data_IF_778856970634
#
_entry.id   IF_778856970634
#
_cell.length_a   1.000
_cell.length_b   1.000
_cell.length_c   1.000
_cell.angle_alpha   90.00
_cell.angle_beta   90.00
_cell.angle_gamma   90.00
#
_symmetry.space_group_name_H-M   'P 1'
#
loop_
_entity.id
_entity.type
_entity.pdbx_description
1 polymer ?
#
# COMPACT_ATOMS: atom_id res chain seq x y z
N UNK A 1 -6.87 3.40 6.03
CA UNK A 1 -6.35 1.59 5.84
C UNK A 1 -5.09 1.37 5.91
N UNK A 2 -4.73 0.34 7.32
CA UNK A 2 -3.25 0.42 7.92
C UNK A 2 -3.17 -0.78 8.43
N UNK A 3 -3.73 -1.65 7.06
CA UNK A 3 -3.22 -3.10 7.08
C UNK A 3 -1.96 -3.51 6.34
N UNK A 4 -1.23 -4.52 6.38
CA UNK A 4 0.33 -4.77 6.16
C UNK A 4 0.97 -3.75 6.68
N UNK A 5 0.56 -3.72 8.08
CA UNK A 5 1.69 -2.56 8.93
C UNK A 5 1.63 -1.77 7.79
N UNK A 6 0.06 -0.75 8.08
CA UNK A 6 0.24 0.14 7.90
C UNK A 6 0.98 0.37 6.50
N UNK A 7 0.86 -0.47 4.91
CA UNK A 7 1.68 -0.53 4.16
C UNK A 7 3.36 -0.32 4.68
N UNK A 8 3.76 -1.16 5.46
CA UNK A 8 4.97 -1.48 6.13
C UNK A 8 5.54 -0.13 6.79
N UNK A 9 4.69 1.09 7.09
CA UNK A 9 5.14 2.23 7.39
C UNK A 9 4.69 1.88 9.37
N UNK A 10 4.57 0.48 9.75
CA UNK A 10 4.16 0.67 11.23
C UNK A 10 3.06 0.91 11.65
N UNK A 11 2.05 -0.28 11.87
CA UNK A 11 0.91 -0.05 12.69
C UNK A 11 1.06 1.46 13.81
N UNK A 12 2.33 1.25 14.93
CA UNK A 12 2.12 2.44 15.80
C UNK A 12 2.33 3.86 15.39
N UNK A 13 3.69 3.84 13.82
CA UNK A 13 3.58 5.34 13.48
C UNK A 13 2.02 5.65 12.85
N UNK A 14 1.49 4.90 12.44
CA UNK A 14 -0.15 5.32 11.70
C UNK A 14 -0.87 5.26 12.87
N UNK A 15 -0.81 4.80 13.91
CA UNK A 15 -1.97 5.41 15.20
C UNK A 15 -1.59 6.85 15.92
N UNK A 16 -0.55 6.97 15.75
CA UNK A 16 0.19 8.48 15.99
C UNK A 16 -0.38 9.00 14.60
N UNK A 17 0.41 9.37 13.89
CA UNK A 17 0.05 10.49 12.14
C UNK A 17 -1.31 10.32 11.85
N UNK A 18 -2.29 9.30 12.35
CA UNK A 18 -3.67 9.23 11.81
C UNK A 18 -4.67 9.51 13.08
N UNK A 19 -4.06 9.48 14.10
CA UNK A 19 -4.85 9.95 15.04
C UNK A 19 -6.31 10.61 15.04
N UNK A 20 -6.50 11.79 13.63
CA UNK A 20 -8.08 12.16 13.58
C UNK A 20 -8.71 11.74 13.11
N UNK A 21 -8.12 10.48 12.35
CA UNK A 21 -9.34 9.65 11.59
C UNK A 21 -10.47 9.16 12.12
N UNK A 22 -11.64 8.62 11.68
CA UNK A 22 -12.95 8.16 12.67
C UNK A 22 -12.51 6.78 12.58
N UNK A 23 -11.71 5.93 12.01
CA UNK A 23 -11.79 4.94 11.89
C UNK A 23 -10.51 4.13 11.32
N UNK A 24 -9.94 2.99 11.80
CA UNK A 24 -8.59 1.76 10.93
C UNK A 24 -9.82 0.69 10.39
N UNK A 25 -9.07 0.41 9.07
CA UNK A 25 -9.32 -0.96 8.89
C UNK A 25 -7.82 -1.58 8.50
N UNK A 26 -8.03 -2.82 9.19
CA UNK A 26 -7.31 -3.78 9.44
C UNK A 26 -7.69 -5.09 8.36
N UNK A 27 -6.67 -6.03 8.29
CA UNK A 27 -7.60 -7.19 7.87
C UNK A 27 -7.45 -8.47 8.68
N UNK A 28 -6.92 -8.21 10.00
CA UNK A 28 -6.53 -9.21 11.28
C UNK A 28 -7.16 -8.71 12.88
N UNK A 29 -7.24 -10.19 13.59
CA UNK A 29 -8.05 -9.81 14.69
C UNK A 29 -6.84 -9.18 15.37
N UNK A 30 -5.31 -9.57 15.64
CA UNK A 30 -3.96 -9.22 16.31
C UNK A 30 -3.70 -7.89 15.58
N UNK A 31 -3.81 -7.30 14.82
CA UNK A 31 -3.88 -6.02 14.44
C UNK A 31 -4.94 -5.00 15.64
N UNK A 32 -6.13 -5.50 15.44
CA UNK A 32 -7.44 -4.69 15.83
C UNK A 32 -6.89 -4.75 17.47
N UNK A 33 -6.70 -6.13 17.82
CA UNK A 33 -6.11 -6.06 19.20
C UNK A 33 -5.04 -5.06 19.97
N UNK A 34 -4.52 -5.22 19.24
CA UNK A 34 -3.55 -4.04 19.34
C UNK A 34 -3.55 -3.16 19.47
N UNK A 35 -4.22 -2.05 18.48
CA UNK A 35 -5.12 -1.07 18.53
C UNK A 35 -5.91 -0.56 19.70
N UNK A 36 -6.54 -1.68 19.98
CA UNK A 36 -7.14 -1.52 21.43
C UNK A 36 -6.54 -1.43 22.93
N UNK A 37 -5.38 -2.61 22.64
CA UNK A 37 -4.77 -2.06 23.79
C UNK A 37 -3.78 -0.66 24.24
N UNK A 38 -3.40 0.18 22.63
CA UNK A 38 -3.05 1.25 22.67
C UNK A 38 -4.05 2.25 22.99
N UNK A 39 -5.05 1.85 23.39
CA UNK A 39 -6.24 2.85 23.31
C UNK A 39 -7.14 3.87 22.32
N UNK A 40 -6.85 3.07 21.52
CA UNK A 40 -7.61 3.63 19.83
C UNK A 40 -9.32 2.77 20.28
N UNK A 41 -10.41 4.39 20.92
CA UNK A 41 -11.88 3.36 20.80
C UNK A 41 -12.08 4.04 19.82
N UNK A 42 -12.31 4.60 18.65
CA UNK A 42 -13.10 4.74 17.57
C UNK A 42 -13.34 3.34 16.72
N UNK A 43 -13.88 3.45 15.35
CA UNK A 43 -14.06 2.52 14.38
C UNK A 43 -12.84 1.81 13.86
N UNK A 44 -12.61 0.54 14.30
CA UNK A 44 -12.35 -0.58 13.73
C UNK A 44 -12.68 -1.67 12.79
N UNK A 45 -12.61 -1.69 11.43
CA UNK A 45 -13.65 -2.83 10.47
C UNK A 45 -12.35 -3.40 9.79
N UNK A 46 -12.90 -5.00 10.03
CA UNK A 46 -12.11 -6.04 9.35
C UNK A 46 -12.67 -6.42 7.79
N UNK A 47 -11.45 -5.66 7.16
CA UNK A 47 -11.92 -5.75 5.69
C UNK A 47 -11.76 -7.05 4.88
N UNK A 48 -11.16 -8.18 5.41
CA UNK A 48 -11.99 -9.44 4.66
C UNK A 48 -13.08 -10.28 5.72
N UNK A 49 -13.48 -9.72 6.88
CA UNK A 49 -14.66 -10.30 7.79
C UNK A 49 -13.78 -10.91 8.45
N UNK A 50 -14.53 -12.26 8.89
CA UNK A 50 -14.14 -13.61 9.62
C UNK A 50 -13.61 -14.36 8.40
N UNK A 51 -12.49 -14.63 9.13
CA UNK A 51 -11.74 -16.45 8.09
C UNK A 51 -12.49 -17.67 8.46
N UNK A 52 -12.93 -17.91 10.15
CA UNK A 52 -13.55 -18.31 11.19
C UNK A 52 -14.49 -18.22 11.64
N UNK A 53 -15.45 -19.52 11.98
CA UNK A 53 -16.37 -18.95 13.08
C UNK A 53 -16.39 -18.54 13.91
N UNK A 54 -15.03 -19.23 14.95
CA UNK A 54 -13.76 -18.90 16.22
C UNK A 54 -13.72 -17.34 16.25
N UNK A 55 -13.84 -16.53 15.24
CA UNK A 55 -13.05 -15.43 15.24
C UNK A 55 -14.30 -14.34 15.61
N UNK A 56 -15.51 -14.53 15.87
CA UNK A 56 -16.55 -13.86 15.97
C UNK A 56 -16.87 -13.62 17.62
N UNK A 57 -16.72 -13.96 18.70
CA UNK A 57 -16.18 -14.23 19.99
C UNK A 57 -15.53 -12.58 20.15
N UNK A 58 -14.05 -12.64 19.63
CA UNK A 58 -13.25 -11.69 19.68
C UNK A 58 -13.25 -10.18 18.77
N UNK A 59 -14.56 -10.32 17.83
CA UNK A 59 -14.62 -9.37 17.03
C UNK A 59 -16.03 -8.73 17.81
N UNK A 60 -16.57 -8.95 18.85
CA UNK A 60 -17.48 -8.94 19.88
C UNK A 60 -16.98 -8.06 20.61
N UNK A 61 -15.68 -9.17 21.20
CA UNK A 61 -14.88 -8.21 22.61
C UNK A 61 -14.40 -6.91 22.06
N UNK A 62 -13.86 -7.14 20.72
CA UNK A 62 -13.21 -5.77 20.46
C UNK A 62 -14.21 -4.69 19.61
N UNK A 63 -15.39 -4.49 19.62
CA UNK A 63 -16.36 -3.94 19.36
C UNK A 63 -15.71 -3.90 17.71
N UNK A 64 -15.60 -4.98 16.78
CA UNK A 64 -14.82 -4.44 15.62
C UNK A 64 -16.26 -4.86 14.46
N UNK A 65 -16.37 -3.75 13.48
CA UNK A 65 -17.16 -4.17 12.43
C UNK A 65 -16.25 -4.64 11.40
N UNK A 66 -17.42 -5.44 10.40
CA UNK A 66 -16.71 -6.60 9.68
C UNK A 66 -17.35 -6.52 8.37
N UNK A 67 -16.03 -6.96 7.37
CA UNK A 67 -17.02 -6.75 6.03
C UNK A 67 -17.66 -8.18 5.85
N UNK A 68 -18.51 -8.20 5.33
CA UNK A 68 -19.16 -9.80 5.04
C UNK A 68 -19.46 -9.46 3.43
N UNK A 69 -18.99 -10.88 2.96
CA UNK A 69 -19.04 -10.80 1.61
C UNK A 69 -18.86 -12.28 0.87
N UNK A 70 -19.38 -13.17 1.88
CA UNK A 70 -19.53 -14.92 1.19
C UNK A 70 -21.31 -15.69 2.05
N UNK A 71 -21.04 -16.91 1.63
CA UNK A 71 -21.91 -17.54 2.47
C UNK A 71 -22.24 -17.99 3.80
N UNK A 72 -20.66 -18.18 3.62
CA UNK A 72 -20.25 -19.10 4.93
C UNK A 72 -20.32 -17.91 5.87
N UNK A 73 -19.65 -16.40 6.01
CA UNK A 73 -19.98 -15.66 6.70
C UNK A 73 -21.23 -15.25 7.07
N UNK A 74 -22.26 -15.61 6.11
CA UNK A 74 -23.78 -15.11 6.79
C UNK A 74 -23.80 -16.23 7.18
N UNK A 75 -24.02 -17.06 7.29
CA UNK A 75 -24.42 -18.12 8.23
C UNK A 75 -23.69 -18.56 9.29
N UNK A 76 -22.43 -18.26 9.36
CA UNK A 76 -22.06 -18.12 10.82
C UNK A 76 -22.68 -16.61 11.74
N UNK A 77 -22.92 -15.58 11.27
CA UNK A 77 -23.46 -14.70 11.77
C UNK A 77 -25.11 -14.55 11.89
N UNK A 78 -25.72 -15.40 11.46
CA UNK A 78 -27.36 -15.71 11.64
C UNK A 78 -27.22 -16.70 12.61
N UNK A 79 -26.26 -17.11 13.12
CA UNK A 79 -26.56 -18.23 14.55
C UNK A 79 -26.05 -16.68 15.73
N UNK A 80 -25.56 -15.57 15.56
CA UNK A 80 -25.18 -15.01 17.14
C UNK A 80 -26.28 -13.75 17.37
N UNK A 81 -26.39 -14.27 18.66
CA UNK A 81 -27.62 -13.37 19.02
C UNK A 81 -26.82 -11.58 19.54
N UNK A 82 -25.88 -11.30 19.57
CA UNK A 82 -25.35 -10.29 19.85
C UNK A 82 -25.07 -9.50 18.42
N UNK A 83 -25.95 -8.13 18.20
CA UNK A 83 -25.51 -7.62 16.89
C UNK A 83 -23.99 -7.09 17.00
N UNK A 84 -23.46 -7.51 15.49
CA UNK A 84 -22.44 -6.71 14.93
C UNK A 84 -22.59 -5.97 13.93
N UNK A 85 -22.22 -4.69 13.78
CA UNK A 85 -21.92 -3.93 12.27
C UNK A 85 -21.29 -4.38 11.31
N UNK A 86 -22.11 -4.49 10.32
CA UNK A 86 -21.41 -5.41 8.88
C UNK A 86 -21.93 -4.00 8.14
N UNK A 87 -20.19 -4.38 7.27
CA UNK A 87 -20.34 -3.92 5.64
C UNK A 87 -20.32 -4.88 4.93
N UNK A 88 -21.46 -5.11 4.32
CA UNK A 88 -21.72 -6.35 3.33
C UNK A 88 -21.35 -5.13 1.86
N UNK A 89 -20.52 -6.67 1.08
CA UNK A 89 -19.59 -6.27 0.45
C UNK A 89 -20.43 -6.83 -1.19
N UNK A 90 -20.83 -5.73 -2.15
CA UNK A 90 -21.29 -5.85 -3.09
C UNK A 90 -20.00 -6.34 -4.44
N UNK A 91 -19.98 -7.16 -5.28
CA UNK A 91 -19.28 -7.54 -6.08
C UNK A 91 -20.08 -6.40 -7.30
N UNK A 92 -20.05 -5.40 -7.55
CA UNK A 92 -20.21 -4.62 -8.60
C UNK A 92 -19.35 -4.57 -9.65
N UNK A 93 -18.52 -5.42 -9.89
CA UNK A 93 -17.52 -5.69 -11.37
C UNK A 93 -15.89 -5.99 -11.08
N UNK A 94 -15.60 -5.89 -9.75
CA UNK A 94 -14.31 -6.77 -9.82
C UNK A 94 -13.77 -8.08 -9.65
N UNK A 95 -14.73 -8.71 -9.53
CA UNK A 95 -15.00 -10.06 -9.26
C UNK A 95 -13.87 -10.86 -8.63
N UNK A 96 -13.59 -10.03 -7.35
CA UNK A 96 -12.57 -10.28 -6.29
C UNK A 96 -13.59 -11.22 -5.03
N UNK A 97 -14.18 -10.20 -4.09
CA UNK A 97 -15.41 -10.61 -3.62
C UNK A 97 -16.28 -10.01 -3.49
N UNK A 98 -17.50 -10.71 -2.58
CA UNK A 98 -18.50 -10.06 -2.19
C UNK A 98 -19.58 -10.84 -3.46
N UNK A 99 -21.27 -10.23 -2.84
CA UNK A 99 -22.31 -10.94 -3.69
C UNK A 99 -22.65 -10.25 -5.10
N UNK A 100 -23.29 -11.15 -5.61
CA UNK A 100 -23.65 -10.26 -7.05
C UNK A 100 -25.18 -9.89 -6.01
N UNK A 101 -25.48 -8.95 -7.22
CA UNK A 101 -26.91 -7.84 -7.09
C UNK A 101 -27.93 -8.73 -5.98
N UNK A 102 -28.55 -10.40 -6.95
CA UNK A 102 -29.42 -10.77 -6.14
C UNK A 102 -29.12 -11.14 -4.75
N UNK A 103 -27.91 -11.87 -4.90
CA UNK A 103 -27.21 -13.07 -3.59
C UNK A 103 -27.21 -11.68 -2.44
N UNK A 104 -26.66 -10.27 -2.88
CA UNK A 104 -26.34 -9.30 -1.98
C UNK A 104 -27.97 -9.05 -1.27
N UNK A 105 -28.99 -8.75 -1.46
CA UNK A 105 -30.08 -8.10 -1.17
C UNK A 105 -30.74 -9.31 -0.37
N UNK A 106 -30.39 -10.62 -0.83
CA UNK A 106 -30.60 -11.96 0.14
C UNK A 106 -30.58 -11.68 1.45
N UNK A 107 -28.77 -11.31 1.51
CA UNK A 107 -28.10 -11.53 2.56
C UNK A 107 -28.46 -10.60 3.19
N UNK A 108 -28.33 -9.41 2.79
CA UNK A 108 -28.73 -8.18 3.59
C UNK A 108 -30.26 -8.49 4.49
N UNK A 109 -31.39 -8.88 3.65
CA UNK A 109 -32.45 -9.16 4.44
C UNK A 109 -32.34 -10.07 5.09
N UNK A 110 -31.21 -11.17 5.28
CA UNK A 110 -31.10 -11.86 5.96
C UNK A 110 -30.48 -11.30 7.76
N UNK A 111 -29.44 -10.78 7.05
CA UNK A 111 -28.44 -10.01 8.45
C UNK A 111 -29.42 -9.27 9.15
N UNK A 112 -29.93 -8.22 8.18
CA UNK A 112 -30.73 -7.38 9.28
C UNK A 112 -32.17 -7.59 9.98
N UNK A 113 -32.72 -8.56 9.34
CA UNK A 113 -33.65 -9.38 10.47
C UNK A 113 -33.33 -10.14 11.66
N UNK A 114 -31.68 -10.98 11.72
CA UNK A 114 -31.45 -11.66 12.67
C UNK A 114 -30.62 -10.31 13.57
N UNK A 115 -30.62 -8.96 13.39
CA UNK A 115 -30.73 -7.30 14.12
C UNK A 115 -29.29 -6.83 14.32
N UNK A 116 -28.75 -7.68 13.15
CA UNK A 116 -27.32 -6.59 13.03
C UNK A 116 -27.58 -5.35 11.89
N UNK A 117 -26.56 -4.12 12.52
CA UNK A 117 -26.40 -2.94 11.82
C UNK A 117 -25.94 -3.23 10.21
N UNK A 118 -26.32 -3.14 9.16
CA UNK A 118 -26.02 -3.00 7.93
C UNK A 118 -25.80 -1.63 7.13
N UNK A 119 -24.24 -1.80 6.80
CA UNK A 119 -23.80 -0.79 5.96
C UNK A 119 -23.06 -1.24 4.55
N UNK A 120 -23.39 -0.84 3.42
CA UNK A 120 -22.88 -0.65 1.93
C UNK A 120 -21.39 -0.65 1.70
N UNK A 121 -20.89 -1.69 0.87
CA UNK A 121 -19.61 -1.71 0.30
C UNK A 121 -19.52 -2.31 -0.85
N UNK A 122 -18.43 -1.56 -1.76
CA UNK A 122 -18.14 -2.34 -2.91
C UNK A 122 -16.51 -1.72 -2.69
N UNK A 123 -15.56 -1.83 -4.03
CA UNK A 123 -14.34 -1.84 -4.64
C UNK A 123 -13.86 -1.88 -6.01
N UNK A 124 -13.62 -0.41 -6.68
CA UNK A 124 -13.38 -0.06 -7.71
C UNK A 124 -12.85 -1.09 -8.29
N UNK A 125 -12.41 -1.64 -8.99
CA UNK A 125 -11.81 -2.52 -10.20
C UNK A 125 -10.20 -1.07 -10.47
N UNK A 126 -10.74 -0.63 -11.48
CA UNK A 126 -10.31 0.65 -12.23
C UNK A 126 -10.21 2.29 -11.90
N UNK A 127 -10.25 2.78 -10.78
CA UNK A 127 -10.48 3.87 -10.49
C UNK A 127 -9.18 4.56 -10.97
N UNK A 128 -8.07 3.98 -10.86
CA UNK A 128 -6.59 4.61 -11.08
C UNK A 128 -6.49 4.81 -12.72
N UNK A 129 -7.64 3.90 -14.04
CA UNK A 129 -7.70 4.10 -15.07
C UNK A 129 -8.55 5.03 -15.52
N UNK A 130 -8.56 5.22 -16.85
CA UNK A 130 -9.62 6.13 -17.52
C UNK A 130 -10.62 5.62 -18.42
N UNK A 131 -9.47 4.58 -19.21
CA UNK A 131 -10.11 4.15 -20.06
C UNK A 131 -10.69 2.33 -20.19
N UNK A 132 -10.39 1.77 -18.85
CA UNK A 132 -10.85 0.61 -18.71
C UNK A 132 -12.14 0.13 -18.09
N UNK A 133 -12.84 -1.10 -18.28
CA UNK A 133 -14.36 -1.67 -17.80
C UNK A 133 -14.02 -2.79 -16.98
N UNK A 134 -14.74 -2.82 -15.96
CA UNK A 134 -15.63 -1.51 -15.77
C UNK A 134 -15.33 -0.62 -15.19
N UNK A 135 -16.02 0.62 -15.94
CA UNK A 135 -16.04 1.71 -15.42
C UNK A 135 -16.22 2.09 -14.23
N UNK A 136 -15.95 2.90 -13.33
CA UNK A 136 -15.89 3.77 -12.00
C UNK A 136 -17.90 4.03 -12.14
N UNK A 137 -18.35 4.38 -13.05
CA UNK A 137 -19.54 4.95 -13.62
C UNK A 137 -20.44 3.69 -13.29
N UNK A 138 -19.96 2.72 -14.00
CA UNK A 138 -20.42 1.43 -14.01
C UNK A 138 -20.84 0.73 -12.76
N UNK A 139 -19.56 0.80 -12.03
CA UNK A 139 -19.80 0.65 -10.67
C UNK A 139 -20.76 0.95 -10.19
N UNK A 140 -20.42 2.11 -10.21
CA UNK A 140 -21.72 3.08 -9.14
C UNK A 140 -23.05 2.74 -9.44
N UNK A 141 -23.59 2.49 -10.94
CA UNK A 141 -24.86 2.50 -10.99
C UNK A 141 -25.32 1.30 -10.87
N UNK A 142 -24.62 -0.04 -11.15
CA UNK A 142 -24.90 -1.46 -10.25
C UNK A 142 -24.99 -1.41 -8.72
N UNK A 143 -24.07 -0.59 -8.26
CA UNK A 143 -24.21 -0.40 -6.44
C UNK A 143 -25.12 0.49 -5.98
N UNK A 144 -25.98 1.44 -6.97
CA UNK A 144 -26.75 2.28 -6.26
C UNK A 144 -28.14 0.85 -6.39
N UNK A 145 -28.01 0.68 -7.74
CA UNK A 145 -29.23 0.44 -8.10
C UNK A 145 -29.68 -0.86 -7.29
N UNK A 146 -28.59 -1.58 -6.12
CA UNK A 146 -28.59 -2.99 -5.69
C UNK A 146 -28.99 -2.42 -4.63
N UNK A 147 -28.76 -1.33 -3.63
CA UNK A 147 -28.81 -1.29 -2.60
C UNK A 147 -29.76 -0.15 -2.51
N UNK A 148 -30.75 0.09 -3.66
CA UNK A 148 -31.75 0.85 -3.68
C UNK A 148 -32.99 0.29 -2.87
N UNK A 149 -33.64 1.68 -1.40
CA UNK A 149 -34.93 1.06 -0.98
C UNK A 149 -33.74 0.25 0.75
N UNK A 150 -32.11 0.12 0.83
CA UNK A 150 -31.73 -0.53 1.68
C UNK A 150 -31.15 0.37 2.33
N UNK A 151 -31.13 0.49 3.62
CA UNK A 151 -30.88 1.28 4.92
C UNK A 151 -29.41 0.97 5.46
N UNK A 152 -28.80 1.93 5.78
CA UNK A 152 -26.84 1.47 6.19
C UNK A 152 -26.23 2.75 4.62
N UNK A 153 -25.11 3.13 5.91
CA UNK A 153 -23.89 4.05 5.49
C UNK A 153 -23.14 3.22 4.13
N UNK A 154 -22.70 3.63 3.16
CA UNK A 154 -22.22 3.22 2.25
C UNK A 154 -20.47 3.95 2.17
N UNK A 155 -19.60 2.30 1.55
CA UNK A 155 -18.42 3.13 1.45
C UNK A 155 -17.95 2.52 0.29
N UNK A 156 -17.36 3.30 -0.45
CA UNK A 156 -16.80 2.85 -2.12
C UNK A 156 -15.30 3.39 -2.62
N UNK A 157 -15.32 4.28 -1.73
CA UNK A 157 -13.80 5.01 -2.61
C UNK A 157 -12.54 4.31 -2.20
N UNK A 158 -11.47 4.20 -2.50
CA UNK A 158 -10.32 3.54 -2.44
C UNK A 158 -9.33 5.09 -2.69
N UNK A 159 -8.21 4.74 -2.60
CA UNK A 159 -7.21 6.10 -2.41
C UNK A 159 -7.35 6.79 -4.25
N UNK A 160 -7.57 5.75 -5.18
CA UNK A 160 -8.02 6.39 -6.75
C UNK A 160 -9.05 7.07 -6.62
N UNK A 161 -10.16 6.75 -6.18
CA UNK A 161 -11.46 7.57 -6.27
C UNK A 161 -11.90 8.55 -5.40
N UNK A 162 -10.76 8.58 -4.54
CA UNK A 162 -10.69 9.58 -3.51
C UNK A 162 -9.98 10.99 -4.18
N UNK A 163 -9.33 10.63 -4.81
CA UNK A 163 -8.31 11.57 -5.50
C UNK A 163 -9.05 12.35 -6.90
N UNK A 164 -10.02 11.34 -7.59
CA UNK A 164 -10.21 11.56 -9.19
C UNK A 164 -11.65 11.47 -9.45
N UNK A 165 -12.27 10.59 -8.33
CA UNK A 165 -13.75 10.66 -8.34
C UNK A 165 -14.79 10.58 -7.05
N UNK A 166 -14.86 12.35 -7.14
CA UNK A 166 -15.49 12.79 -6.74
C UNK A 166 -16.65 12.72 -6.12
N UNK A 167 -17.90 12.02 -7.36
CA UNK A 167 -18.92 11.46 -7.12
C UNK A 167 -19.18 10.16 -6.31
N UNK A 168 -17.86 9.87 -6.19
CA UNK A 168 -17.78 7.93 -6.04
C UNK A 168 -17.34 7.88 -3.96
N UNK A 169 -17.52 9.35 -3.41
CA UNK A 169 -17.01 9.21 -1.97
C UNK A 169 -18.00 8.27 -0.95
N UNK A 170 -18.88 8.65 -0.73
CA UNK A 170 -19.52 7.79 -0.23
C UNK A 170 -19.68 8.55 0.91
N UNK A 171 -20.33 7.62 2.27
CA UNK A 171 -20.30 8.08 3.87
C UNK A 171 -18.91 7.84 4.12
N UNK A 172 -18.11 6.96 3.85
CA UNK A 172 -16.61 6.12 4.21
C UNK A 172 -16.16 6.10 3.17
N UNK A 173 -14.92 6.99 3.49
CA UNK A 173 -13.62 6.48 2.25
C UNK A 173 -12.72 5.73 2.86
N UNK A 174 -11.96 5.12 2.02
CA UNK A 174 -10.66 4.02 2.45
C UNK A 174 -9.14 4.58 1.92
N UNK A 175 -8.80 5.73 1.96
CA UNK A 175 -7.98 6.14 1.24
C UNK A 175 -6.90 4.66 2.18
N UNK A 176 -5.89 4.69 1.40
CA UNK A 176 -4.39 3.78 1.74
C UNK A 176 -3.51 4.43 0.85
N UNK A 177 -2.46 4.11 0.25
CA UNK A 177 -1.36 3.96 -0.04
C UNK A 177 -1.26 5.60 -0.70
N UNK A 178 -2.29 6.70 -0.59
CA UNK A 178 -2.38 8.05 -0.80
C UNK A 178 -2.07 8.30 0.29
N UNK A 179 -2.47 7.95 1.60
CA UNK A 179 -2.28 8.54 2.95
C UNK A 179 -0.48 8.35 3.16
N UNK A 180 0.30 7.77 2.33
CA UNK A 180 1.51 7.54 2.31
C UNK A 180 2.39 8.16 1.29
N UNK A 181 1.62 9.09 0.64
CA UNK A 181 2.24 9.97 -0.21
C UNK A 181 2.68 9.13 -1.98
N UNK A 182 1.99 8.05 -2.12
CA UNK A 182 2.41 7.54 -3.29
C UNK A 182 0.94 7.12 -4.18
N UNK A 183 1.19 7.06 -5.53
CA UNK A 183 0.25 7.32 -6.46
C UNK A 183 -0.52 5.98 -6.47
N UNK A 184 -1.87 5.90 -6.55
CA UNK A 184 -2.30 4.52 -7.47
C UNK A 184 -1.85 4.39 -8.36
N UNK A 185 -2.06 5.05 -9.03
CA UNK A 185 -1.79 4.90 -10.72
C UNK A 185 -0.17 4.38 -11.07
N UNK A 186 0.39 4.50 -9.99
CA UNK A 186 2.12 3.97 -9.95
C UNK A 186 3.38 5.29 -10.68
N UNK A 187 2.35 6.16 -10.92
CA UNK A 187 3.43 7.40 -11.32
C UNK A 187 2.72 8.98 -10.46
N UNK A 188 4.06 9.25 -9.72
CA UNK A 188 3.99 10.30 -9.05
C UNK A 188 2.96 11.46 -9.87
N UNK A 189 4.01 11.87 -11.34
CA UNK A 189 3.05 13.02 -11.42
C UNK A 189 1.66 13.18 -11.81
N UNK A 190 1.04 11.82 -11.25
CA UNK A 190 -0.63 12.26 -11.02
C UNK A 190 -1.23 12.68 -10.56
N UNK A 191 -0.08 12.21 -8.95
CA UNK A 191 -0.39 13.28 -7.76
C UNK A 191 0.41 14.38 -7.15
N UNK A 192 1.49 14.86 -8.12
CA UNK A 192 2.21 15.77 -7.98
C UNK A 192 1.17 17.23 -7.32
N UNK A 193 0.43 17.26 -7.83
CA UNK A 193 -0.48 18.43 -7.67
C UNK A 193 -1.19 18.46 -6.40
N UNK A 194 -1.78 17.31 -5.75
CA UNK A 194 -2.38 16.97 -4.39
C UNK A 194 -1.39 17.49 -2.76
N UNK A 195 -0.48 17.71 -2.80
CA UNK A 195 0.36 18.13 -1.63
C UNK A 195 0.41 16.93 -1.10
N UNK A 196 0.50 15.98 -1.64
CA UNK A 196 0.90 14.54 -0.85
C UNK A 196 2.46 14.39 -0.28
N UNK A 197 2.99 13.92 0.66
CA UNK A 197 4.09 14.03 0.90
C UNK A 197 4.86 12.12 0.85
N UNK A 198 6.00 11.88 0.52
CA UNK A 198 6.44 10.95 1.29
C UNK A 198 6.46 10.87 2.27
N UNK A 199 6.02 9.48 2.96
CA UNK A 199 5.88 9.51 4.78
C UNK A 199 7.02 7.97 4.87
N UNK A 200 7.74 7.29 3.75
CA UNK A 200 8.79 6.70 3.86
C UNK A 200 9.84 6.76 3.37
N UNK A 201 11.08 6.92 3.94
CA UNK A 201 12.73 6.91 3.32
C UNK A 201 12.94 6.28 3.60
N UNK A 202 13.72 4.92 3.00
CA UNK A 202 14.82 4.20 3.16
C UNK A 202 15.83 4.98 2.46
N UNK A 203 16.75 4.47 3.30
CA UNK A 203 18.02 5.11 3.43
C UNK A 203 19.18 4.37 3.31
N UNK A 204 20.45 4.18 3.25
CA UNK A 204 21.56 3.52 3.48
C UNK A 204 22.65 4.63 2.93
N UNK A 205 24.28 3.40 2.86
CA UNK A 205 24.99 4.20 2.46
C UNK A 205 26.42 3.49 1.61
N UNK A 206 26.80 3.95 1.00
CA UNK A 206 27.84 3.52 0.00
C UNK A 206 29.00 3.31 1.14
N UNK A 207 29.35 1.88 0.72
CA UNK A 207 29.98 0.89 2.09
C UNK A 207 31.41 0.54 1.02
N UNK A 208 31.64 0.68 -0.49
CA UNK A 208 32.66 0.45 -1.18
C UNK A 208 32.82 1.44 -2.71
N UNK A 209 33.58 1.43 -3.22
CA UNK A 209 34.04 2.12 -4.11
C UNK A 209 35.37 1.37 -4.91
N UNK A 210 34.64 0.90 -6.46
CA UNK A 210 35.71 0.65 -7.36
C UNK A 210 35.41 1.23 -8.88
N UNK A 211 36.92 1.53 -9.06
CA UNK A 211 37.21 1.73 -10.62
C UNK A 211 37.03 0.88 -11.66
N UNK A 212 36.45 1.30 -12.59
CA UNK A 212 36.39 0.04 -13.70
C UNK A 212 36.76 0.43 -15.31
N UNK A 213 37.33 -0.33 -15.71
CA UNK A 213 38.00 -0.34 -17.30
C UNK A 213 37.29 -0.33 -17.73
N UNK A 214 37.30 0.21 -19.51
CA UNK A 214 36.35 -0.58 -20.51
C UNK A 214 36.44 -2.29 -20.74
N UNK A 215 35.01 -2.61 -20.23
CA UNK A 215 34.58 -4.04 -20.45
C UNK A 215 34.55 -4.87 -19.19
N UNK A 216 35.20 -4.58 -17.98
CA UNK A 216 34.69 -4.39 -16.72
C UNK A 216 33.63 -4.91 -16.39
N UNK A 217 32.68 -6.11 -16.19
CA UNK A 217 31.84 -6.36 -15.79
C UNK A 217 31.29 -6.49 -14.30
N UNK A 218 30.26 -5.69 -14.07
CA UNK A 218 29.76 -5.74 -12.57
C UNK A 218 28.44 -6.69 -11.79
N UNK A 219 29.06 -7.77 -11.15
CA UNK A 219 28.10 -7.96 -10.59
C UNK A 219 27.57 -9.29 -10.61
N UNK A 220 26.67 -10.05 -10.35
CA UNK A 220 25.97 -11.28 -10.34
C UNK A 220 25.30 -11.74 -12.30
N UNK A 221 26.55 -12.51 -13.42
CA UNK A 221 25.86 -12.63 -14.32
C UNK A 221 26.50 -11.72 -15.35
N UNK A 222 27.20 -10.92 -15.13
CA UNK A 222 27.99 -10.19 -15.57
C UNK A 222 26.72 -9.46 -16.81
N UNK A 223 25.85 -9.00 -16.39
CA UNK A 223 24.84 -8.28 -16.68
C UNK A 223 25.54 -6.72 -17.62
N UNK A 224 25.48 -6.01 -16.38
CA UNK A 224 25.98 -4.88 -16.63
C UNK A 224 27.77 -4.94 -16.91
N UNK A 225 27.92 -3.99 -17.81
CA UNK A 225 29.67 -3.77 -18.36
C UNK A 225 29.77 -1.97 -18.68
N UNK A 226 31.15 -1.90 -18.10
CA UNK A 226 31.51 -0.71 -18.46
C UNK A 226 32.21 -0.49 -19.70
N UNK A 227 31.53 0.58 -20.35
CA UNK A 227 31.53 1.42 -21.88
C UNK A 227 32.45 2.04 -21.80
N UNK A 228 33.18 2.79 -21.00
CA UNK A 228 34.40 3.60 -20.47
C UNK A 228 34.94 3.12 -19.47
N UNK A 229 35.82 4.02 -18.90
CA UNK A 229 36.45 4.21 -17.44
C UNK A 229 35.36 4.71 -16.34
N UNK A 230 34.95 3.97 -15.59
CA UNK A 230 33.44 4.35 -14.86
C UNK A 230 33.97 3.90 -13.32
N UNK A 231 33.23 4.89 -12.15
CA UNK A 231 33.43 4.64 -11.38
C UNK A 231 31.83 4.00 -10.53
N UNK A 232 31.83 3.15 -10.07
CA UNK A 232 31.10 2.41 -9.02
C UNK A 232 31.04 2.35 -7.54
N UNK A 233 30.05 2.83 -7.07
CA UNK A 233 29.76 2.54 -5.64
C UNK A 233 28.81 1.35 -5.11
N UNK A 234 28.73 1.14 -4.23
CA UNK A 234 28.43 -0.29 -3.36
C UNK A 234 27.87 0.22 -2.45
N UNK A 235 26.64 -0.13 -2.53
CA UNK A 235 25.35 0.24 -1.29
C UNK A 235 25.15 -0.94 -0.48
N UNK A 236 24.36 -0.32 0.87
CA UNK A 236 24.59 -1.49 1.82
C UNK A 236 23.13 -1.97 1.90
N UNK A 237 22.39 -2.09 0.59
CA UNK A 237 20.77 -2.51 0.78
C UNK A 237 20.64 -3.10 -0.55
N UNK A 238 19.75 -4.71 -0.61
CA UNK A 238 19.46 -5.47 -1.61
C UNK A 238 18.37 -6.25 -1.22
N UNK A 239 18.02 -7.08 -2.27
CA UNK A 239 16.80 -8.22 -1.76
C UNK A 239 16.46 -8.30 -0.27
N UNK A 240 17.11 -9.08 0.46
CA UNK A 240 16.51 -9.49 1.74
C UNK A 240 16.44 -8.28 2.30
N UNK A 241 16.91 -7.16 2.46
CA UNK A 241 16.26 -5.50 3.02
C UNK A 241 14.51 -5.18 2.20
N UNK A 242 14.14 -6.05 1.20
CA UNK A 242 13.05 -5.91 0.63
C UNK A 242 13.07 -4.53 -0.50
N UNK A 243 14.75 -4.73 -1.03
CA UNK A 243 14.40 -3.55 -2.82
C UNK A 243 14.98 -4.96 -3.24
N UNK A 244 14.12 -4.27 -4.48
CA UNK A 244 13.38 -4.98 -5.91
C UNK A 244 14.77 -6.24 -6.33
N UNK A 245 15.04 -7.13 -6.28
CA UNK A 245 15.53 -8.15 -7.11
C UNK A 245 15.57 -7.97 -8.45
N UNK A 246 14.71 -7.39 -9.08
CA UNK A 246 14.42 -7.45 -10.51
C UNK A 246 14.38 -5.81 -11.24
N UNK A 247 14.94 -4.76 -9.80
CA UNK A 247 15.25 -3.70 -10.37
C UNK A 247 16.46 -3.42 -11.92
N UNK A 248 16.32 -2.83 -12.21
CA UNK A 248 17.08 -2.63 -14.02
C UNK A 248 18.27 -1.87 -14.11
N UNK A 249 19.23 -2.07 -14.61
CA UNK A 249 20.08 -1.10 -14.89
C UNK A 249 19.37 0.35 -15.03
N UNK A 250 19.86 1.34 -14.57
CA UNK A 250 19.06 2.57 -14.95
C UNK A 250 18.05 3.00 -13.50
N UNK A 251 17.89 2.20 -12.93
CA UNK A 251 16.70 2.18 -11.83
C UNK A 251 17.42 3.54 -11.07
N UNK A 252 16.87 4.50 -10.62
CA UNK A 252 17.15 5.45 -9.94
C UNK A 252 17.56 5.32 -8.50
N UNK A 253 18.66 6.24 -7.96
CA UNK A 253 19.31 6.02 -6.22
C UNK A 253 19.74 7.46 -6.46
N UNK A 254 19.50 8.16 -4.94
CA UNK A 254 19.41 9.58 -5.06
C UNK A 254 21.08 9.59 -3.94
N UNK A 255 22.15 10.36 -4.47
CA UNK A 255 23.28 10.23 -3.47
C UNK A 255 22.90 12.04 -3.09
N UNK A 256 23.44 11.65 -1.55
CA UNK A 256 23.43 13.32 -0.91
C UNK A 256 24.97 13.71 -0.77
N UNK A 257 24.99 14.79 -1.45
CA UNK A 257 26.37 15.74 -1.47
C UNK A 257 26.19 16.58 0.05
N UNK A 258 27.83 17.26 0.83
CA UNK A 258 27.47 17.65 1.50
C UNK A 258 27.05 19.12 1.47
N UNK A 259 26.96 19.32 0.14
CA UNK A 259 26.74 20.52 -0.92
C UNK A 259 25.48 20.42 -1.19
N UNK A 260 24.02 20.07 -0.80
CA UNK A 260 23.13 19.67 -1.55
C UNK A 260 22.69 20.09 -2.78
N UNK A 261 23.23 21.45 -3.35
CA UNK A 261 23.08 21.67 -5.42
C UNK A 261 23.81 20.59 -5.77
N UNK A 262 24.33 19.43 -5.41
CA UNK A 262 25.58 18.69 -6.07
C UNK A 262 24.58 17.04 -5.61
N UNK A 263 23.62 16.96 -4.84
CA UNK A 263 23.34 16.09 -4.25
C UNK A 263 22.16 15.84 -6.03
N UNK A 264 22.21 14.23 -6.62
CA UNK A 264 21.44 13.72 -7.30
C UNK A 264 21.07 12.66 -7.82
N UNK A 265 21.01 12.06 -8.97
CA UNK A 265 20.74 10.83 -9.14
C UNK A 265 21.59 10.50 -9.80
N UNK A 266 22.17 8.79 -9.32
CA UNK A 266 23.16 7.98 -9.82
C UNK A 266 22.26 6.80 -9.91
N UNK A 267 22.44 6.22 -11.02
CA UNK A 267 21.77 5.06 -11.98
C UNK A 267 22.31 3.75 -11.43
N UNK A 268 21.38 2.57 -10.82
CA UNK A 268 21.95 1.40 -10.63
C UNK A 268 22.52 0.78 -11.56
N UNK A 269 23.85 0.04 -11.68
CA UNK A 269 24.28 -0.58 -12.35
C UNK A 269 24.72 -2.30 -11.97
N UNK A 270 24.34 -3.44 -12.60
CA UNK A 270 24.21 -4.68 -12.20
C UNK A 270 23.00 -5.09 -11.39
N UNK A 271 22.98 -6.14 -11.58
CA UNK A 271 21.97 -6.98 -10.53
C UNK A 271 22.22 -6.74 -9.26
N UNK A 272 20.66 -6.28 -8.85
CA UNK A 272 20.85 -6.46 -7.12
C UNK A 272 21.00 -7.76 -6.06
N UNK A 273 21.97 -7.58 -5.41
CA UNK A 273 22.25 -8.58 -4.68
C UNK A 273 21.73 -8.82 -3.47
N UNK A 274 22.01 -9.73 -2.40
CA UNK A 274 21.02 -10.46 -0.81
C UNK A 274 21.04 -9.20 -0.32
N UNK A 275 22.23 -8.33 -0.14
CA UNK A 275 22.57 -7.66 0.96
C UNK A 275 23.07 -6.33 0.26
N UNK A 276 23.28 -6.07 -1.25
CA UNK A 276 23.65 -4.74 -2.12
C UNK A 276 23.72 -4.98 -2.76
N UNK A 277 23.71 -3.83 -3.52
CA UNK A 277 23.11 -3.27 -5.12
C UNK A 277 24.64 -2.10 -5.62
N UNK A 278 24.63 -2.36 -6.44
CA UNK A 278 25.93 -0.91 -7.17
C UNK A 278 25.15 0.04 -7.76
N UNK A 279 26.04 1.23 -8.07
CA UNK A 279 25.38 2.36 -8.73
C UNK A 279 26.74 3.11 -9.50
N UNK A 280 26.35 3.46 -10.55
CA UNK A 280 27.12 4.32 -10.86
C UNK A 280 27.44 6.12 -10.67
N UNK A 281 28.63 6.29 -10.33
CA UNK A 281 28.86 7.63 -9.45
C UNK A 281 30.28 8.35 -10.33
N UNK A 282 30.20 7.75 -12.03
CA UNK A 282 31.02 8.17 -13.09
C UNK A 282 30.70 9.84 -13.02
N UNK A 283 29.58 10.02 -12.74
CA UNK A 283 29.55 11.89 -12.76
C UNK A 283 29.17 12.48 -10.88
N UNK A 284 29.39 11.64 -10.06
CA UNK A 284 29.58 11.80 -8.80
C UNK A 284 30.97 11.88 -8.16
N UNK A 285 31.87 12.43 -9.07
CA UNK A 285 33.17 12.15 -8.45
C UNK A 285 33.74 12.67 -6.30
N UNK A 286 32.73 13.62 -6.48
CA UNK A 286 32.64 13.86 -4.86
C UNK A 286 32.23 12.65 -3.84
N UNK A 287 31.21 11.49 -4.59
CA UNK A 287 30.76 10.80 -3.59
C UNK A 287 31.69 9.40 -2.85
N UNK A 288 31.82 8.81 -1.89
CA UNK A 288 32.63 8.45 -1.71
C UNK A 288 32.09 7.19 -0.57
N UNK A 289 33.39 6.89 0.13
CA UNK A 289 32.42 5.59 0.92
C UNK A 289 31.68 6.35 2.33
N UNK A 290 30.61 5.94 2.68
CA UNK A 290 30.28 6.86 3.72
C UNK A 290 28.92 7.26 3.23
N UNK A 291 29.03 7.76 2.22
CA UNK A 291 28.11 8.99 1.70
C UNK A 291 26.68 8.51 1.74
N UNK A 292 25.66 9.58 1.87
CA UNK A 292 24.66 8.48 2.41
C UNK A 292 23.65 8.79 1.05
N UNK A 293 22.76 7.71 0.90
CA UNK A 293 21.99 7.25 -0.25
C UNK A 293 20.12 7.13 0.30
N UNK A 294 19.82 7.81 -0.71
CA UNK A 294 18.06 7.72 -0.68
C UNK A 294 17.29 6.67 -1.59
N UNK A 295 17.00 5.63 -1.49
CA UNK A 295 16.65 4.54 -2.24
C UNK A 295 15.32 4.62 -2.93
N UNK A 296 14.12 5.25 -1.64
CA UNK A 296 13.12 6.43 -2.40
C UNK A 296 12.65 7.16 -0.84
N UNK A 297 11.66 7.94 -1.11
CA UNK A 297 11.58 8.69 -0.18
C UNK A 297 11.18 10.22 -0.53
N UNK A 298 11.83 10.91 0.06
CA UNK A 298 11.54 12.67 0.26
C UNK A 298 12.06 13.08 -1.52
N UNK A 299 13.23 12.83 -1.65
CA UNK A 299 13.95 13.65 -2.97
C UNK A 299 13.83 12.17 -3.95
N UNK A 300 13.52 11.27 -3.83
CA UNK A 300 13.32 10.24 -5.23
C UNK A 300 11.68 9.80 -4.63
N UNK A 301 10.95 9.61 -5.31
CA UNK A 301 9.52 9.10 -5.20
C UNK A 301 10.03 7.23 -5.19
N UNK A 302 8.70 7.08 -4.78
CA UNK A 302 8.72 5.25 -5.12
C UNK A 302 8.24 4.69 -5.83
N UNK A 303 7.19 5.40 -6.96
CA UNK A 303 6.99 5.26 -7.75
C UNK A 303 7.94 4.95 -9.03
N UNK A 304 8.95 6.25 -8.83
CA UNK A 304 9.79 6.21 -9.78
C UNK A 304 10.65 4.94 -9.79
N UNK A 305 11.01 4.16 -8.76
CA UNK A 305 11.82 2.99 -8.67
C UNK A 305 11.27 2.02 -9.04
N UNK A 306 9.22 2.37 -8.67
CA UNK A 306 8.97 0.95 -8.80
C UNK A 306 8.19 0.80 -10.41
N UNK A 307 8.33 1.63 -11.08
CA UNK A 307 8.33 1.69 -12.51
C UNK A 307 9.54 0.87 -13.69
N UNK A 308 11.25 0.91 -12.98
CA UNK A 308 11.99 0.52 -13.70
C UNK A 308 12.10 -0.93 -12.80
N UNK A 309 11.48 -1.03 -11.89
CA UNK A 309 11.21 -2.52 -11.35
C UNK A 309 9.64 -3.25 -11.88
N UNK A 310 9.23 -2.51 -12.98
CA UNK A 310 8.42 -3.47 -13.78
C UNK A 310 6.95 -3.99 -12.34
N UNK A 311 7.17 -2.75 -11.33
CA UNK A 311 5.76 -3.05 -10.03
C UNK A 311 5.01 -1.79 -9.50
N UNK A 312 4.63 -1.96 -8.56
CA UNK A 312 4.10 -0.12 -7.87
C UNK A 312 4.48 0.03 -6.71
N UNK A 313 4.58 1.16 -6.25
CA UNK A 313 4.59 1.73 -4.77
C UNK A 313 4.50 0.96 -3.84
N UNK A 314 2.97 0.32 -3.66
CA UNK A 314 2.77 -0.14 -2.78
C UNK A 314 3.29 -1.74 -2.51
N UNK A 315 4.37 -2.20 -3.15
CA UNK A 315 4.70 -3.61 -3.24
C UNK A 315 5.77 -3.09 -2.56
N UNK A 316 6.50 -2.11 -3.16
CA UNK A 316 7.94 -2.15 -2.30
C UNK A 316 7.81 -1.44 -1.39
N UNK A 317 6.75 -0.71 -0.62
CA UNK A 317 6.68 -0.23 0.71
C UNK A 317 6.34 -1.55 1.40
N UNK A 318 5.65 -2.17 1.07
CA UNK A 318 5.07 -3.85 1.46
C UNK A 318 6.14 -4.66 1.71
N UNK A 319 7.32 -4.60 0.94
CA UNK A 319 8.05 -5.67 0.92
C UNK A 319 9.36 -5.66 1.64
N UNK A 320 9.29 -4.13 2.83
CA UNK A 320 10.76 -3.62 4.02
C UNK A 320 10.43 -5.22 4.55
N UNK A 321 11.79 -5.66 4.69
CA UNK A 321 11.85 -6.74 5.93
C UNK A 321 12.42 -6.24 7.28
N UNK A 322 11.68 -7.04 7.54
CA UNK A 322 12.04 -6.93 9.43
C UNK A 322 12.99 -6.35 10.01
N UNK A 323 13.97 -7.18 9.10
CA UNK A 323 15.77 -6.62 9.35
C UNK A 323 16.18 -5.15 9.43
N UNK A 324 15.47 -4.46 8.43
CA UNK A 324 15.43 -2.72 8.41
C UNK A 324 15.02 -2.17 9.92
N UNK A 325 15.86 -1.25 10.07
CA UNK A 325 15.84 -0.53 11.11
C UNK A 325 14.95 0.66 10.99
N UNK A 326 13.79 0.59 11.85
CA UNK A 326 12.77 1.41 11.29
C UNK A 326 12.84 2.35 12.64
N UNK A 327 13.24 3.99 12.31
CA UNK A 327 12.53 5.01 13.20
C UNK A 327 11.68 6.10 12.98
N UNK A 328 11.35 6.23 13.94
CA UNK A 328 9.76 6.84 13.51
C UNK A 328 10.08 8.85 13.57
N UNK A 329 10.14 9.75 13.00
CA UNK A 329 10.50 10.62 13.48
C UNK A 329 9.55 11.98 13.54
#
# INVERSE_FOLDING_TARGET
MVKARAYGHSLRAALVGLAQTDGFAVLDLDDARWLRTQGWTKRILLLEGLFQEGDIPSVIELNCDVVVHSPNQVAWLLQQTHPVTIFLKLNSGMNRLGFRPEAYRLAYHQLHAAGHRMNHMTHFANADYIDREPSVGAQMECFTETIDGLAGETSLANSAAVLWHRNALGDWVRPGIMLHGISPSGKFEDIAHANLQAVMTLSSAIIAIQDLEPGDAVGYGSRYRATQGMRIGVIACGYADGYPRHAKDGTPVWVHADDPSQSGICPIAGQVSMDMLTIDLTYAPWAGVGTKVELWGKNLPVDDVAMHAQTIGYELVCAIAPRVPLEII
#
